data_IF_301766502858
#
_entry.id   IF_301766502858
#
_cell.length_a   1.000
_cell.length_b   1.000
_cell.length_c   1.000
_cell.angle_alpha   90.00
_cell.angle_beta   90.00
_cell.angle_gamma   90.00
#
_symmetry.space_group_name_H-M   'P 1'
#
loop_
_entity.id
_entity.type
_entity.pdbx_description
1 polymer ?
#
# COMPACT_ATOMS: atom_id res chain seq x y z
N UNK A 1 13.02 -9.57 4.31
CA UNK A 1 11.67 -9.07 4.87
C UNK A 1 12.20 -8.58 6.32
N UNK A 2 13.46 -8.20 6.59
CA UNK A 2 13.92 -7.53 7.96
C UNK A 2 14.43 -6.28 7.82
N UNK A 3 15.12 -5.48 6.50
CA UNK A 3 14.84 -4.29 6.63
C UNK A 3 13.52 -3.31 6.20
N UNK A 4 12.33 -4.30 6.11
CA UNK A 4 11.46 -3.76 6.21
C UNK A 4 10.55 -3.64 7.13
N UNK A 5 11.08 -4.29 8.24
CA UNK A 5 10.87 -4.75 9.95
C UNK A 5 11.57 -3.07 10.31
N UNK A 6 12.83 -3.12 10.29
CA UNK A 6 13.74 -1.70 10.17
C UNK A 6 13.14 -0.28 9.77
N UNK A 7 12.79 -0.26 8.99
CA UNK A 7 11.67 0.78 7.88
C UNK A 7 10.51 1.00 8.93
N UNK A 8 9.60 0.14 8.86
CA UNK A 8 8.52 0.06 9.58
C UNK A 8 8.92 0.95 11.06
N UNK A 9 10.36 0.19 11.70
CA UNK A 9 10.33 0.54 13.14
C UNK A 9 10.89 2.29 13.32
N UNK A 10 11.61 2.90 12.23
CA UNK A 10 12.34 3.97 12.07
C UNK A 10 10.84 4.83 11.41
N UNK A 11 9.81 4.77 11.11
CA UNK A 11 8.60 5.03 10.47
C UNK A 11 8.10 5.74 11.68
N UNK A 12 8.30 4.91 13.23
CA UNK A 12 7.52 5.34 14.12
C UNK A 12 6.42 4.22 14.31
N UNK A 13 6.25 2.94 13.16
CA UNK A 13 5.21 2.41 13.38
C UNK A 13 5.71 1.25 14.43
N UNK A 14 4.21 0.29 14.62
CA UNK A 14 4.90 -1.14 15.70
C UNK A 14 3.80 -2.16 14.58
N UNK A 15 4.70 -3.08 14.66
CA UNK A 15 4.15 -4.63 13.62
C UNK A 15 3.52 -4.99 14.42
N UNK A 16 2.07 -5.02 13.84
CA UNK A 16 0.98 -5.81 14.34
C UNK A 16 0.30 -6.84 13.70
N UNK A 17 0.76 -7.08 12.55
CA UNK A 17 0.37 -8.24 12.13
C UNK A 17 0.86 -8.79 10.43
N UNK A 18 1.25 -9.46 9.74
CA UNK A 18 1.71 -10.19 8.72
C UNK A 18 0.35 -10.78 7.90
N UNK A 19 -0.08 -9.77 6.78
CA UNK A 19 -0.34 -10.53 5.77
C UNK A 19 0.02 -11.16 4.43
N UNK A 20 -0.21 -12.44 3.78
CA UNK A 20 0.11 -13.37 3.12
C UNK A 20 -0.85 -13.33 1.77
N UNK A 21 -0.13 -13.24 0.95
CA UNK A 21 -1.05 -13.66 -0.75
C UNK A 21 -0.20 -14.85 -0.78
N UNK A 22 -1.13 -15.99 -1.01
CA UNK A 22 -1.37 -17.19 -1.77
C UNK A 22 -1.32 -17.17 -3.22
N UNK A 23 -0.40 -17.02 -4.35
CA UNK A 23 -0.85 -17.23 -5.35
C UNK A 23 -1.42 -18.14 -6.08
N UNK A 24 -2.13 -18.26 -6.87
CA UNK A 24 -2.78 -19.25 -6.98
C UNK A 24 -2.72 -18.88 -9.27
N UNK A 25 -3.42 -20.40 -9.81
CA UNK A 25 -3.51 -20.21 -10.76
C UNK A 25 -5.02 -20.02 -11.43
N UNK A 26 -5.39 -20.02 -12.64
CA UNK A 26 -6.93 -20.26 -13.17
C UNK A 26 -7.38 -21.02 -12.04
N UNK A 27 -6.91 -22.01 -12.18
CA UNK A 27 -7.01 -23.70 -11.55
C UNK A 27 -7.25 -23.84 -10.09
N UNK A 28 -7.11 -22.63 -9.38
CA UNK A 28 -7.09 -22.49 -8.33
C UNK A 28 -6.16 -23.18 -7.26
N UNK A 29 -5.07 -23.39 -8.39
CA UNK A 29 -3.91 -24.36 -7.69
C UNK A 29 -2.78 -23.11 -7.37
N UNK A 30 -1.73 -23.71 -6.58
CA UNK A 30 -0.42 -23.21 -6.02
C UNK A 30 0.34 -23.03 -7.26
N UNK A 31 1.07 -21.97 -7.99
CA UNK A 31 1.59 -22.45 -8.47
C UNK A 31 3.42 -22.64 -8.33
N UNK A 32 3.93 -24.04 -8.36
CA UNK A 32 4.87 -24.80 -8.29
C UNK A 32 5.85 -24.63 -9.23
N UNK A 33 5.81 -24.46 -10.70
CA UNK A 33 6.64 -24.06 -11.67
C UNK A 33 7.70 -23.21 -11.58
N UNK A 34 8.57 -23.18 -12.05
CA UNK A 34 9.71 -22.20 -12.46
C UNK A 34 10.76 -21.96 -11.20
N UNK A 35 12.07 -21.14 -11.48
CA UNK A 35 12.88 -21.31 -10.31
C UNK A 35 12.20 -19.97 -9.35
N UNK A 36 11.31 -19.55 -8.79
CA UNK A 36 11.28 -18.69 -7.84
C UNK A 36 11.58 -17.98 -6.77
N UNK A 37 12.35 -18.83 -6.10
CA UNK A 37 13.17 -18.59 -4.77
C UNK A 37 14.56 -19.10 -4.97
N UNK A 38 15.41 -18.73 -4.28
CA UNK A 38 16.95 -19.27 -4.35
C UNK A 38 17.30 -20.07 -3.80
N UNK A 39 16.66 -21.12 -2.82
CA UNK A 39 16.51 -22.27 -2.09
C UNK A 39 14.95 -23.44 -2.43
N UNK A 40 14.04 -22.90 -2.24
CA UNK A 40 12.57 -23.07 -2.09
C UNK A 40 11.67 -21.94 -2.73
N UNK A 41 10.54 -22.25 -4.02
CA UNK A 41 9.89 -21.84 -4.22
C UNK A 41 9.06 -20.93 -3.72
N UNK A 42 8.46 -19.79 -4.39
CA UNK A 42 8.00 -18.65 -3.44
C UNK A 42 6.09 -18.59 -3.97
N UNK A 43 5.63 -19.66 -3.70
CA UNK A 43 4.19 -19.76 -3.53
C UNK A 43 3.53 -18.54 -3.00
N UNK A 44 3.91 -17.50 -2.36
CA UNK A 44 3.56 -16.43 -1.32
C UNK A 44 4.34 -15.21 -1.75
N UNK A 45 3.47 -13.74 -1.15
CA UNK A 45 4.16 -12.76 -0.96
C UNK A 45 3.51 -12.16 0.59
N UNK A 46 4.50 -11.45 1.68
CA UNK A 46 4.22 -11.29 2.54
C UNK A 46 3.76 -9.42 2.69
N UNK A 47 3.21 -9.36 3.10
CA UNK A 47 2.54 -7.47 3.57
C UNK A 47 2.62 -7.67 5.16
N UNK A 48 3.64 -6.56 5.05
CA UNK A 48 3.97 -5.86 7.26
C UNK A 48 2.95 -5.11 7.66
N UNK A 49 2.01 -5.42 8.84
CA UNK A 49 0.79 -4.38 8.78
C UNK A 49 1.64 -4.01 10.07
N UNK A 50 1.43 -2.69 10.34
CA UNK A 50 2.04 -1.47 11.10
C UNK A 50 0.92 -1.14 11.43
N UNK A 51 0.78 -0.61 13.08
CA UNK A 51 -0.08 0.79 13.66
C UNK A 51 0.82 1.59 14.32
N UNK A 52 0.44 2.58 13.86
CA UNK A 52 1.16 4.38 14.78
C UNK A 52 -0.01 4.68 15.51
N UNK A 53 0.33 5.10 16.80
CA UNK A 53 -0.49 5.52 17.46
C UNK A 53 -1.52 5.01 17.89
N UNK A 54 -2.35 5.53 18.62
CA UNK A 54 -3.68 4.47 19.20
C UNK A 54 -5.09 4.97 17.97
N UNK A 55 -5.09 4.35 16.89
CA UNK A 55 -5.88 5.13 15.90
C UNK A 55 -7.79 4.10 16.64
N UNK A 56 -8.75 5.39 16.71
CA UNK A 56 -9.80 4.79 17.27
C UNK A 56 -10.38 4.40 15.99
N UNK A 57 -11.82 3.96 16.29
CA UNK A 57 -12.65 2.94 15.66
C UNK A 57 -12.06 1.59 14.36
N UNK A 58 -11.37 1.44 14.58
CA UNK A 58 -10.30 -0.23 13.77
C UNK A 58 -11.58 -1.33 14.15
N UNK A 59 -12.09 -1.68 12.82
CA UNK A 59 -12.57 -2.89 13.05
C UNK A 59 -11.79 -4.36 13.18
N UNK A 60 -11.25 -4.37 14.08
CA UNK A 60 -10.39 -5.64 14.02
C UNK A 60 -10.91 -6.86 13.93
N UNK A 61 -10.35 -7.90 13.68
CA UNK A 61 -11.03 -9.33 13.33
C UNK A 61 -11.71 -9.87 12.25
N UNK A 62 -12.25 -8.71 11.51
CA UNK A 62 -12.97 -9.11 10.54
C UNK A 62 -13.02 -9.84 9.61
N UNK A 63 -11.42 -9.80 8.45
CA UNK A 63 -11.06 -10.57 7.81
C UNK A 63 -9.83 -11.28 8.41
N UNK A 64 -9.43 -12.42 7.78
CA UNK A 64 -8.25 -13.45 7.85
C UNK A 64 -6.57 -13.09 7.33
N UNK A 65 -5.49 -13.23 7.97
CA UNK A 65 -4.53 -12.77 7.53
C UNK A 65 -4.06 -13.43 6.22
N UNK A 66 -4.49 -13.76 5.58
CA UNK A 66 -4.41 -15.18 4.34
C UNK A 66 -5.40 -14.40 3.08
N UNK A 67 -4.46 -13.72 1.80
CA UNK A 67 -5.40 -14.20 0.73
C UNK A 67 -4.94 -15.05 0.02
N UNK A 68 -5.79 -15.72 -1.39
CA UNK A 68 -5.94 -16.47 -1.77
C UNK A 68 -6.41 -16.38 -2.85
N UNK A 69 -5.49 -15.83 -4.08
CA UNK A 69 -5.73 -14.75 -5.19
C UNK A 69 -5.08 -14.88 -6.72
N UNK A 70 -5.55 -15.01 -7.40
CA UNK A 70 -4.65 -15.56 -8.88
C UNK A 70 -3.87 -14.70 -8.94
N UNK A 71 -2.73 -14.78 -9.70
CA UNK A 71 -1.28 -13.84 -10.11
C UNK A 71 -1.97 -13.50 -11.53
N UNK A 72 -1.97 -12.35 -11.58
CA UNK A 72 -2.17 -11.39 -13.04
C UNK A 72 -1.23 -10.91 -13.30
N UNK A 73 -0.59 -9.79 -13.24
CA UNK A 73 0.38 -9.30 -14.21
C UNK A 73 1.74 -9.12 -13.18
N UNK A 74 3.35 -8.97 -13.51
CA UNK A 74 3.94 -8.98 -12.92
C UNK A 74 4.19 -8.14 -12.00
N UNK A 75 4.17 -8.12 -10.19
CA UNK A 75 4.28 -7.13 -9.37
C UNK A 75 2.83 -6.37 -9.03
N UNK A 76 1.96 -7.09 -9.91
CA UNK A 76 0.26 -6.84 -9.75
C UNK A 76 0.28 -7.43 -8.14
N UNK A 77 -0.03 -6.99 -6.91
CA UNK A 77 -1.18 -7.15 -5.87
C UNK A 77 -2.34 -7.57 -5.47
N UNK A 78 -3.47 -8.41 -4.87
CA UNK A 78 -4.70 -8.86 -5.34
C UNK A 78 -5.25 -7.41 -4.79
N UNK A 79 -6.00 -7.17 -5.67
CA UNK A 79 -7.79 -6.39 -5.15
C UNK A 79 -8.21 -6.61 -3.93
N UNK A 80 -8.11 -7.94 -3.43
CA UNK A 80 -8.82 -8.47 -2.36
C UNK A 80 -7.97 -7.49 -1.12
N UNK A 81 -7.03 -6.79 -1.15
CA UNK A 81 -6.16 -6.26 -0.21
C UNK A 81 -6.90 -4.69 0.29
N UNK A 82 -7.63 -4.32 -1.17
CA UNK A 82 -8.51 -2.87 -0.42
C UNK A 82 -9.73 -3.19 0.01
N UNK A 83 -10.16 -4.46 -0.16
CA UNK A 83 -11.31 -5.28 0.21
C UNK A 83 -10.92 -4.72 1.97
N UNK A 84 -10.07 -5.66 2.28
CA UNK A 84 -9.92 -5.81 4.26
C UNK A 84 -9.45 -4.41 4.73
N UNK A 85 -8.73 -3.26 4.07
CA UNK A 85 -8.26 -1.88 4.02
C UNK A 85 -9.72 -1.15 4.41
N UNK A 86 -10.96 -1.43 3.52
CA UNK A 86 -12.19 -0.80 3.67
C UNK A 86 -12.77 -1.11 5.22
N UNK A 87 -12.86 -2.44 5.04
CA UNK A 87 -13.48 -3.54 6.18
C UNK A 87 -13.10 -2.76 7.46
N UNK A 88 -11.77 -3.09 7.65
CA UNK A 88 -11.41 -2.26 8.80
C UNK A 88 -11.61 -1.08 9.62
N UNK A 89 -11.69 0.01 8.75
CA UNK A 89 -11.91 1.72 8.29
C UNK A 89 -13.35 1.49 8.94
N UNK A 90 -14.27 1.97 9.59
CA UNK A 90 -15.57 2.12 10.02
C UNK A 90 -16.03 3.33 9.08
N UNK A 91 -15.34 4.45 8.96
CA UNK A 91 -15.66 5.73 8.36
C UNK A 91 -15.46 5.81 6.72
N UNK A 92 -14.87 4.42 6.41
CA UNK A 92 -14.83 4.05 5.07
C UNK A 92 -16.04 3.82 4.03
N UNK A 93 -17.26 4.05 3.55
CA UNK A 93 -17.68 3.18 2.40
C UNK A 93 -17.10 3.04 1.60
N UNK A 94 -17.26 1.60 1.00
CA UNK A 94 -16.57 0.94 -0.48
C UNK A 94 -16.12 1.99 -1.51
N UNK A 95 -17.54 2.59 -1.62
CA UNK A 95 -17.35 3.75 -2.70
C UNK A 95 -16.87 5.29 -1.87
N UNK A 96 -15.45 5.11 -1.02
CA UNK A 96 -14.98 6.54 -0.23
C UNK A 96 -13.54 6.60 -0.39
N UNK A 97 -12.60 4.93 -0.89
CA UNK A 97 -11.58 4.51 -0.98
C UNK A 97 -10.76 5.08 -2.44
N UNK A 98 -12.19 4.72 -3.56
CA UNK A 98 -11.78 4.84 -4.64
C UNK A 98 -11.54 6.85 -4.90
N UNK A 99 -12.38 7.46 -3.94
CA UNK A 99 -11.92 9.05 -3.84
C UNK A 99 -10.99 9.34 -2.99
N UNK A 100 -10.70 8.48 -1.99
CA UNK A 100 -9.67 8.91 -0.93
C UNK A 100 -8.14 8.53 -1.47
N UNK A 101 -7.93 7.57 -2.20
CA UNK A 101 -6.43 7.04 -2.73
C UNK A 101 -5.94 8.13 -3.14
N UNK A 102 -4.49 8.99 -2.63
CA UNK A 102 -3.72 9.46 -3.71
C UNK A 102 -2.72 8.04 -4.24
N UNK A 103 -2.37 8.07 -5.33
CA UNK A 103 -1.71 7.69 -6.39
C UNK A 103 -0.51 8.08 -6.77
N UNK A 104 0.81 7.76 -6.08
CA UNK A 104 1.91 8.05 -6.44
C UNK A 104 2.95 7.25 -7.18
N UNK A 105 3.66 7.58 -8.17
CA UNK A 105 4.38 6.65 -9.05
C UNK A 105 5.33 7.48 -10.42
N UNK A 106 5.91 7.00 -10.88
CA UNK A 106 6.86 7.29 -12.24
C UNK A 106 6.42 6.80 -13.01
N UNK A 107 5.56 5.62 -13.16
CA UNK A 107 4.66 5.06 -14.17
C UNK A 107 3.01 5.90 -14.33
N UNK A 108 2.66 7.24 -13.36
CA UNK A 108 1.73 7.61 -13.70
C UNK A 108 1.74 8.84 -14.57
N UNK A 109 0.25 8.73 -15.36
CA UNK A 109 0.42 9.93 -16.06
C UNK A 109 0.51 11.27 -15.74
N UNK A 110 1.06 11.87 -15.39
CA UNK A 110 1.24 13.55 -14.67
C UNK A 110 0.88 13.40 -13.53
N UNK A 111 0.62 15.28 -13.75
CA UNK A 111 -0.09 15.16 -11.87
C UNK A 111 -1.43 15.43 -12.15
N UNK A 112 -2.67 14.53 -11.73
CA UNK A 112 -3.61 14.76 -11.95
C UNK A 112 -4.64 15.00 -10.10
N UNK A 113 -4.85 16.27 -10.03
CA UNK A 113 -4.99 16.54 -8.81
C UNK A 113 -6.33 17.13 -8.79
N UNK A 114 -7.50 16.85 -7.44
CA UNK A 114 -9.03 16.78 -7.91
C UNK A 114 -9.33 17.60 -6.33
N UNK A 115 -8.73 17.34 -5.38
CA UNK A 115 -9.06 18.11 -4.40
C UNK A 115 -8.43 19.38 -4.21
N UNK A 116 -9.46 20.91 -3.83
CA UNK A 116 -9.09 21.96 -4.02
C UNK A 116 -7.60 22.32 -2.74
N UNK A 117 -7.61 22.09 -1.92
CA UNK A 117 -6.81 22.11 -0.38
C UNK A 117 -5.02 21.62 -1.09
N UNK A 118 -5.75 19.94 -1.66
CA UNK A 118 -4.21 19.89 -2.56
C UNK A 118 -3.56 20.28 -3.40
N UNK A 119 -4.51 20.62 -4.26
CA UNK A 119 -3.79 21.82 -5.28
C UNK A 119 -3.70 23.22 -4.86
N UNK A 120 -3.66 23.58 -4.20
CA UNK A 120 -3.56 24.82 -3.24
C UNK A 120 -1.93 24.63 -2.99
N UNK A 121 -1.64 23.41 -2.00
CA UNK A 121 -0.43 23.20 -1.38
C UNK A 121 0.70 23.22 -2.38
N UNK A 122 -0.03 22.18 -3.44
CA UNK A 122 1.04 21.77 -4.72
C UNK A 122 1.60 23.14 -5.29
N UNK A 123 0.35 23.98 -5.35
CA UNK A 123 1.04 25.42 -6.49
C UNK A 123 1.80 25.63 -5.56
N UNK A 124 1.48 26.00 -4.68
CA UNK A 124 2.51 26.59 -3.20
C UNK A 124 3.91 26.01 -3.31
N UNK A 125 4.39 24.81 -3.74
CA UNK A 125 5.51 24.05 -3.00
C UNK A 125 6.07 24.12 -4.77
N UNK A 126 5.24 23.72 -5.44
CA UNK A 126 5.67 23.47 -6.78
C UNK A 126 5.24 24.84 -7.75
N UNK A 127 5.30 26.35 -7.64
CA UNK A 127 4.84 26.78 -8.30
C UNK A 127 4.76 27.20 -10.13
N UNK A 128 5.16 26.25 -10.71
CA UNK A 128 6.74 25.76 -12.31
C UNK A 128 5.70 24.36 -12.92
N UNK A 129 5.07 23.61 -11.66
CA UNK A 129 4.24 22.56 -11.47
C UNK A 129 6.07 21.31 -11.86
N UNK A 130 6.97 21.68 -11.64
CA UNK A 130 8.17 20.78 -11.53
C UNK A 130 8.23 19.79 -10.95
N UNK A 131 7.51 19.02 -10.47
CA UNK A 131 7.67 18.19 -8.98
C UNK A 131 8.86 17.00 -9.23
N UNK A 132 9.82 17.21 -10.58
CA UNK A 132 11.44 16.58 -10.30
C UNK A 132 12.42 16.79 -9.64
N UNK A 133 12.50 18.70 -9.10
CA UNK A 133 13.31 19.22 -9.24
C UNK A 133 13.28 18.48 -7.36
N UNK A 134 14.18 18.63 -5.97
CA UNK A 134 14.68 18.62 -5.12
C UNK A 134 13.47 20.07 -5.12
N UNK A 135 12.64 19.87 -4.25
CA UNK A 135 11.25 21.28 -3.67
C UNK A 135 12.81 22.13 -2.28
N UNK A 136 12.50 24.05 -2.66
CA UNK A 136 13.10 24.38 -1.83
C UNK A 136 13.29 24.03 -0.76
N UNK A 137 14.16 23.88 0.25
CA UNK A 137 13.96 23.15 2.19
C UNK A 137 12.92 23.85 2.36
N UNK A 138 12.31 23.37 3.38
CA UNK A 138 11.04 24.12 3.85
C UNK A 138 11.42 24.26 5.25
N UNK A 139 10.85 25.29 5.54
CA UNK A 139 11.43 26.28 7.06
C UNK A 139 10.59 25.43 8.07
N UNK A 140 9.54 24.44 8.52
CA UNK A 140 9.02 24.27 9.01
C UNK A 140 9.51 22.69 9.42
N UNK A 141 10.51 22.03 8.73
CA UNK A 141 11.41 20.73 9.11
C UNK A 141 12.83 21.03 9.69
N UNK A 142 13.33 21.76 10.77
CA UNK A 142 14.35 21.83 11.39
C UNK A 142 14.21 21.06 12.71
#
# INVERSE_FOLDING_TARGET
MELGRECLKLWGYERVDELIWVKTNQLQRIIRTGRTGHWLNHGKEHCLVGMKGSPENLNRGLDCDVIVAEVRATSHKPDEIYGIIVFQNHRLKTTSIVKLKITLGNQVDGVRLVDPDLIGAFKKRYPDGNCMAPPPPDPGLA
#
